data_IF_744505181550
#
_entry.id   IF_744505181550
#
_cell.length_a   1.000
_cell.length_b   1.000
_cell.length_c   1.000
_cell.angle_alpha   90.00
_cell.angle_beta   90.00
_cell.angle_gamma   90.00
#
_symmetry.space_group_name_H-M   'P 1'
#
loop_
_entity.id
_entity.type
_entity.pdbx_description
1 polymer ?
#
# COMPACT_ATOMS: atom_id res chain seq x y z
N UNK A 1 6.68 -3.94 -12.18
CA UNK A 1 5.45 -4.62 -12.09
C UNK A 1 5.58 -5.49 -10.88
N UNK A 2 6.07 -6.79 -10.70
CA UNK A 2 6.55 -7.30 -9.62
C UNK A 2 6.38 -7.24 -8.43
N UNK A 3 7.24 -5.67 -7.85
CA UNK A 3 7.65 -5.05 -6.62
C UNK A 3 6.00 -5.01 -6.29
N UNK A 4 5.49 -3.93 -7.13
CA UNK A 4 4.12 -3.45 -6.62
C UNK A 4 2.93 -4.41 -6.49
N UNK A 5 3.30 -5.54 -7.31
CA UNK A 5 2.10 -6.50 -6.88
C UNK A 5 2.15 -7.47 -5.75
N UNK A 6 3.81 -7.55 -5.33
CA UNK A 6 4.32 -7.81 -3.75
C UNK A 6 3.49 -7.31 -2.77
N UNK A 7 4.07 -6.53 -2.50
CA UNK A 7 3.60 -5.12 -1.62
C UNK A 7 2.16 -5.34 -1.70
N UNK A 8 1.44 -4.97 -2.43
CA UNK A 8 0.32 -5.19 -2.72
C UNK A 8 -0.48 -6.59 -1.94
N UNK A 9 0.04 -7.31 -2.11
CA UNK A 9 0.02 -9.01 -2.20
C UNK A 9 0.51 -9.04 -0.08
N UNK A 10 1.17 -8.40 -0.09
CA UNK A 10 1.94 -8.13 1.68
C UNK A 10 1.02 -7.23 2.48
N UNK A 11 0.12 -6.41 1.47
CA UNK A 11 -0.22 -5.22 2.25
C UNK A 11 -2.12 -6.03 2.86
N UNK A 12 -2.57 -6.53 1.81
CA UNK A 12 -3.38 -7.72 1.62
C UNK A 12 -3.60 -8.55 2.71
N UNK A 13 -2.14 -9.57 2.80
CA UNK A 13 -2.58 -10.57 3.82
C UNK A 13 -2.39 -9.69 5.10
N UNK A 14 -1.42 -8.97 5.52
CA UNK A 14 -1.46 -8.40 6.71
C UNK A 14 -2.79 -7.54 7.34
N UNK A 15 -3.49 -6.98 6.57
CA UNK A 15 -4.46 -6.58 6.80
C UNK A 15 -5.83 -7.82 7.27
N UNK A 16 -5.68 -9.02 6.76
CA UNK A 16 -6.28 -10.46 6.55
C UNK A 16 -6.25 -10.64 8.33
N UNK A 17 -4.89 -10.69 8.46
CA UNK A 17 -4.38 -10.97 9.90
C UNK A 17 -4.44 -10.32 10.75
N UNK A 18 -4.15 -8.90 10.44
CA UNK A 18 -4.96 -8.00 11.71
C UNK A 18 -6.40 -7.80 11.85
N UNK A 19 -7.51 -8.28 11.33
CA UNK A 19 -8.66 -8.67 11.48
C UNK A 19 -9.00 -9.84 11.58
N UNK A 20 -8.30 -10.66 11.51
CA UNK A 20 -8.80 -12.05 12.11
C UNK A 20 -8.20 -11.60 13.48
N UNK A 21 -7.25 -11.26 13.88
CA UNK A 21 -6.73 -11.24 15.09
C UNK A 21 -7.40 -10.47 15.79
N UNK A 22 -8.01 -8.81 15.03
CA UNK A 22 -8.80 -8.05 16.28
C UNK A 22 -10.38 -9.29 16.86
N UNK A 23 -10.78 -9.79 15.33
CA UNK A 23 -11.65 -10.52 15.98
C UNK A 23 -11.78 -12.23 17.33
N UNK A 24 -10.64 -12.67 16.62
CA UNK A 24 -10.13 -13.42 17.83
C UNK A 24 -9.78 -12.99 19.48
N UNK A 25 -9.27 -11.43 19.23
CA UNK A 25 -8.96 -11.10 20.64
C UNK A 25 -10.53 -10.31 21.57
N UNK A 26 -11.31 -10.38 20.27
CA UNK A 26 -12.90 -9.77 21.23
C UNK A 26 -13.38 -11.07 21.83
N UNK A 27 -12.89 -12.19 21.28
CA UNK A 27 -13.97 -13.81 21.74
C UNK A 27 -12.80 -14.12 23.15
N UNK A 28 -11.52 -13.89 23.03
CA UNK A 28 -10.46 -14.28 23.69
C UNK A 28 -9.55 -13.30 25.18
N UNK A 29 -9.75 -12.10 24.99
CA UNK A 29 -9.51 -11.05 25.58
C UNK A 29 -8.04 -11.62 25.60
N UNK A 30 -7.39 -12.39 25.17
CA UNK A 30 -5.35 -12.67 24.92
C UNK A 30 -4.96 -11.02 24.58
N UNK A 31 -4.10 -10.60 25.40
CA UNK A 31 -3.22 -9.59 24.80
C UNK A 31 -2.53 -9.52 23.41
N UNK A 32 -1.76 -11.25 23.59
CA UNK A 32 -0.84 -11.15 22.23
C UNK A 32 -1.65 -11.12 20.69
N UNK A 33 -2.94 -11.25 20.89
CA UNK A 33 -3.43 -11.24 19.79
C UNK A 33 -3.90 -9.92 19.57
N UNK A 34 -4.32 -9.27 20.48
CA UNK A 34 -4.14 -7.69 20.09
C UNK A 34 -2.91 -6.90 19.93
N UNK A 35 -1.89 -7.40 20.16
CA UNK A 35 -0.33 -6.77 20.02
C UNK A 35 -0.14 -7.23 18.43
N UNK A 36 -0.79 -8.76 18.43
CA UNK A 36 -0.53 -9.15 16.76
C UNK A 36 -1.15 -8.25 15.60
N UNK A 37 -2.58 -7.87 16.02
CA UNK A 37 -3.42 -7.17 15.17
C UNK A 37 -2.85 -5.94 15.10
N UNK A 38 -2.22 -5.64 15.51
CA UNK A 38 -1.74 -3.82 15.60
C UNK A 38 -0.89 -3.87 14.91
N UNK A 39 0.50 -4.83 15.71
CA UNK A 39 1.53 -4.82 14.60
C UNK A 39 1.20 -5.34 13.09
N UNK A 40 0.59 -5.98 12.98
CA UNK A 40 -0.08 -6.44 11.06
C UNK A 40 -0.16 -5.23 10.48
N UNK A 41 -1.69 -4.27 11.62
CA UNK A 41 -2.37 -3.14 10.86
C UNK A 41 -1.22 -2.07 10.47
N UNK A 42 -0.03 -1.98 11.44
CA UNK A 42 1.30 -0.85 11.32
C UNK A 42 1.54 -1.65 10.05
N UNK A 43 2.14 -2.81 9.98
CA UNK A 43 3.03 -3.10 9.00
C UNK A 43 2.43 -2.92 7.74
N UNK A 44 0.68 -3.02 7.21
CA UNK A 44 0.01 -2.79 6.15
C UNK A 44 -0.12 -1.16 6.03
N UNK A 45 -0.27 -0.71 7.46
CA UNK A 45 -0.12 0.93 6.68
C UNK A 45 1.27 1.40 6.43
N UNK A 46 2.09 0.91 6.91
CA UNK A 46 3.44 1.06 6.05
C UNK A 46 3.73 0.92 4.95
N UNK A 47 3.09 -0.60 4.41
CA UNK A 47 3.09 -0.69 2.84
C UNK A 47 2.32 0.18 1.96
N UNK A 48 1.57 0.13 2.81
CA UNK A 48 0.10 1.30 1.89
C UNK A 48 0.96 2.81 1.73
N UNK A 49 1.75 3.35 2.77
CA UNK A 49 2.55 4.60 2.38
C UNK A 49 4.22 3.76 1.33
N UNK A 50 4.62 2.87 1.65
CA UNK A 50 5.84 2.85 0.54
C UNK A 50 4.68 2.93 -1.06
N UNK A 51 3.84 2.01 -0.88
CA UNK A 51 3.03 1.85 -2.11
C UNK A 51 2.84 3.25 -3.35
N UNK A 52 2.75 4.21 -2.24
CA UNK A 52 1.79 5.82 -2.86
C UNK A 52 3.38 6.27 -2.83
N UNK A 53 4.07 6.27 -2.56
CA UNK A 53 5.31 6.60 -2.41
C UNK A 53 6.27 5.88 -4.06
N UNK A 54 6.13 4.62 -4.16
CA UNK A 54 6.74 4.27 -5.55
C UNK A 54 5.65 4.81 -6.47
N UNK A 55 4.59 4.74 -6.33
CA UNK A 55 3.68 5.26 -7.52
C UNK A 55 3.76 6.62 -7.85
N UNK A 56 4.18 7.66 -6.85
CA UNK A 56 4.54 9.06 -7.15
C UNK A 56 5.79 9.04 -7.81
N UNK A 57 6.71 8.08 -7.39
CA UNK A 57 7.93 8.13 -8.06
C UNK A 57 7.72 7.76 -9.55
N UNK A 58 7.06 6.59 -9.73
CA UNK A 58 6.82 6.35 -11.14
C UNK A 58 6.21 7.52 -11.84
N UNK A 59 5.34 8.05 -11.38
CA UNK A 59 4.57 9.17 -11.95
C UNK A 59 5.43 10.51 -12.41
N UNK A 60 6.68 10.53 -11.43
CA UNK A 60 7.17 11.62 -11.49
C UNK A 60 8.18 11.60 -12.55
N UNK A 61 9.22 10.11 -12.98
CA UNK A 61 10.07 9.64 -13.74
C UNK A 61 9.69 9.04 -14.68
N UNK A 62 8.20 9.02 -15.07
CA UNK A 62 7.69 8.73 -16.37
C UNK A 62 7.90 7.31 -16.44
N UNK A 63 7.72 6.39 -15.48
CA UNK A 63 8.18 4.90 -15.76
C UNK A 63 6.93 4.18 -16.26
N UNK A 64 6.73 4.47 -17.37
CA UNK A 64 5.46 4.41 -18.60
C UNK A 64 5.55 2.97 -18.87
N UNK A 65 6.74 1.59 -18.16
CA UNK A 65 6.75 0.47 -18.33
C UNK A 65 5.84 -0.11 -17.08
N UNK A 66 5.01 0.93 -16.59
CA UNK A 66 3.87 0.67 -15.07
C UNK A 66 2.90 1.10 -15.76
N UNK A 67 1.88 -0.14 -16.26
CA UNK A 67 0.73 0.44 -16.99
C UNK A 67 -0.26 1.52 -16.24
N UNK A 68 -0.11 1.49 -15.05
CA UNK A 68 -0.86 2.71 -14.27
C UNK A 68 -0.52 3.86 -14.65
N UNK A 69 1.10 3.93 -14.73
CA UNK A 69 1.50 5.23 -14.94
C UNK A 69 1.47 5.96 -16.75
N UNK A 70 1.61 4.78 -17.22
CA UNK A 70 1.42 4.49 -18.97
C UNK A 70 -0.39 5.71 -19.29
N UNK A 71 -1.34 5.24 -18.53
CA UNK A 71 -2.76 5.58 -18.26
C UNK A 71 -2.82 6.51 -17.88
N UNK A 72 -2.38 6.77 -16.96
CA UNK A 72 -2.76 8.09 -16.16
C UNK A 72 -1.62 9.20 -15.95
N UNK A 73 -0.65 9.38 -16.65
CA UNK A 73 0.77 10.36 -16.78
C UNK A 73 0.98 10.62 -18.40
N UNK A 74 1.35 11.99 -18.27
CA UNK A 74 1.77 12.78 -19.64
C UNK A 74 3.12 13.41 -19.02
N UNK A 75 3.84 13.20 -20.76
CA UNK A 75 5.11 14.45 -20.15
C UNK A 75 4.73 15.95 -20.90
N UNK A 76 3.81 16.40 -21.18
CA UNK A 76 3.44 17.82 -21.13
C UNK A 76 2.64 17.92 -20.00
N UNK A 77 2.48 17.59 -18.99
CA UNK A 77 1.76 18.49 -18.00
C UNK A 77 3.50 19.09 -16.98
N UNK A 78 3.20 20.21 -16.39
CA UNK A 78 4.20 20.79 -15.73
C UNK A 78 3.67 20.08 -14.15
N UNK A 79 4.88 20.11 -13.51
CA UNK A 79 4.89 19.49 -12.17
C UNK A 79 3.87 19.23 -11.43
N UNK A 80 3.32 20.33 -11.15
CA UNK A 80 2.02 20.84 -10.10
C UNK A 80 1.06 19.85 -10.57
N UNK A 81 0.75 19.79 -11.76
CA UNK A 81 -0.41 19.17 -12.49
C UNK A 81 0.21 17.64 -12.41
N UNK A 82 1.08 17.31 -12.47
CA UNK A 82 1.59 15.87 -12.73
C UNK A 82 1.31 15.61 -11.28
N UNK A 83 1.69 15.79 -10.61
CA UNK A 83 0.99 15.65 -8.98
C UNK A 83 -0.38 14.91 -8.42
N UNK A 84 -0.89 16.28 -9.13
CA UNK A 84 -2.77 16.21 -8.96
C UNK A 84 -2.70 14.99 -9.89
N UNK A 85 -2.23 14.41 -10.53
CA UNK A 85 -2.95 12.90 -11.16
C UNK A 85 -3.04 11.33 -10.29
N UNK A 86 -2.18 11.61 -9.17
CA UNK A 86 -1.78 10.57 -8.15
C UNK A 86 -3.46 11.02 -7.34
#
# INVERSE_FOLDING_TARGET
MITGITATALTFVALLLSISAYYLYDRRQDKALLTFARISFYTASVLIFFQAILLMYGILTHHFEWSYVFSYSSRNLSLFYLISTF
#
